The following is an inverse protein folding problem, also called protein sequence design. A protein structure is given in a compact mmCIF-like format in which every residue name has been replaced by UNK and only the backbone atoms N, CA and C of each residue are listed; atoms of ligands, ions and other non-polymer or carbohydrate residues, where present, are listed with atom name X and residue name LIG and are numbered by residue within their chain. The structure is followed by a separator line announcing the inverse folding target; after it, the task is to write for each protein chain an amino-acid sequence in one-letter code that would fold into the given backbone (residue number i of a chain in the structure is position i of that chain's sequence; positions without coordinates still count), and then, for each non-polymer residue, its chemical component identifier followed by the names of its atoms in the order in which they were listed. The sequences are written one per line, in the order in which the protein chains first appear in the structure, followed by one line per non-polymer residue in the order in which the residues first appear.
data_IF_783362762757
#
_entry.id   IF_783362762757
#
_cell.length_a   1.000
_cell.length_b   1.000
_cell.length_c   1.000
_cell.angle_alpha   90.00
_cell.angle_beta   90.00
_cell.angle_gamma   90.00
#
_symmetry.space_group_name_H-M   'P 1'
#
loop_
_entity.id
_entity.type
_entity.pdbx_description
1 polymer ?
#
# COMPACT_ATOMS: atom_id res chain seq x y z
N UNK A 1 -11.94 26.61 9.25
CA UNK A 1 -11.98 25.08 10.09
C UNK A 1 -10.90 24.47 9.28
N UNK A 2 -10.37 23.74 9.58
CA UNK A 2 -9.46 22.79 8.47
C UNK A 2 -10.01 21.83 8.46
N UNK A 3 -9.70 21.83 6.99
CA UNK A 3 -10.19 20.78 5.96
C UNK A 3 -9.91 19.22 6.66
N UNK A 4 -10.95 18.44 6.53
CA UNK A 4 -10.63 17.29 6.96
C UNK A 4 -9.63 16.08 6.60
N UNK A 5 -9.87 16.04 5.14
CA UNK A 5 -8.66 15.74 4.20
C UNK A 5 -6.63 16.21 4.99
N UNK A 6 -6.87 17.33 4.99
CA UNK A 6 -5.41 17.70 5.51
C UNK A 6 -5.03 17.26 7.26
N UNK A 7 -6.35 17.23 8.20
CA UNK A 7 -6.26 17.03 9.40
C UNK A 7 -6.00 15.32 9.60
N UNK A 8 -6.71 14.52 8.85
CA UNK A 8 -6.27 13.26 8.64
C UNK A 8 -5.13 13.09 8.20
N UNK A 9 -4.76 14.18 6.99
CA UNK A 9 -2.74 13.65 6.69
C UNK A 9 -2.19 14.18 7.48
N UNK A 10 -1.70 14.76 8.33
CA UNK A 10 -1.66 15.90 9.62
C UNK A 10 -1.54 14.69 10.88
N UNK A 11 -2.50 14.16 11.26
CA UNK A 11 -2.23 13.04 12.18
C UNK A 11 -1.53 11.64 11.62
N UNK A 12 -2.00 10.91 10.08
CA UNK A 12 -1.53 10.07 9.87
C UNK A 12 0.46 10.17 10.16
N UNK A 13 1.01 10.82 9.34
CA UNK A 13 2.25 11.67 9.05
C UNK A 13 2.21 11.96 10.90
N UNK A 14 1.84 12.45 11.83
CA UNK A 14 2.47 12.75 12.83
C UNK A 14 2.50 11.28 13.76
N UNK A 15 2.13 10.31 13.76
CA UNK A 15 2.19 8.90 13.92
C UNK A 15 2.67 7.78 13.19
N UNK A 16 3.01 8.59 11.86
CA UNK A 16 3.60 7.49 10.96
C UNK A 16 4.77 6.73 11.35
N UNK A 17 5.62 6.94 12.11
CA UNK A 17 6.70 6.04 13.02
C UNK A 17 5.86 4.58 13.48
N UNK A 18 5.50 4.98 14.06
CA UNK A 18 4.21 3.81 15.37
C UNK A 18 3.68 3.17 14.24
N UNK A 19 3.10 3.68 13.20
CA UNK A 19 2.11 2.75 12.54
C UNK A 19 2.63 1.48 11.64
N UNK A 20 3.99 2.35 11.07
CA UNK A 20 4.81 1.75 10.70
C UNK A 20 5.85 0.50 11.42
N UNK A 21 5.77 0.51 12.92
CA UNK A 21 6.52 -0.40 13.53
C UNK A 21 5.37 -2.21 13.21
N UNK A 22 4.13 -1.41 13.87
CA UNK A 22 2.91 -2.22 13.86
C UNK A 22 2.80 -2.85 12.74
N UNK A 23 2.34 -2.23 11.14
CA UNK A 23 2.70 -2.40 10.12
C UNK A 23 3.69 -3.46 9.75
N UNK A 24 4.83 -3.42 10.15
CA UNK A 24 6.32 -4.77 10.07
C UNK A 24 5.69 -5.44 10.51
N UNK A 25 5.09 -5.66 11.86
CA UNK A 25 5.38 -6.50 12.79
C UNK A 25 4.18 -7.37 12.02
N UNK A 26 2.71 -7.06 11.35
CA UNK A 26 1.49 -7.44 10.92
C UNK A 26 2.59 -8.12 9.45
N UNK A 27 3.20 -7.65 8.49
CA UNK A 27 3.59 -7.62 7.62
C UNK A 27 4.56 -9.20 7.73
N UNK A 28 5.62 -9.22 8.67
CA UNK A 28 6.00 -10.70 9.13
C UNK A 28 5.29 -11.19 9.85
N UNK A 29 4.54 -10.94 10.86
CA UNK A 29 3.35 -12.25 10.76
C UNK A 29 2.74 -12.82 9.55
N UNK A 30 2.00 -12.21 9.02
CA UNK A 30 1.36 -12.51 7.53
C UNK A 30 1.57 -13.01 6.63
N UNK A 31 3.32 -12.69 6.01
CA UNK A 31 3.98 -13.27 5.07
C UNK A 31 5.40 -13.42 5.60
N UNK A 32 5.38 -15.21 5.50
CA UNK A 32 6.34 -15.51 5.89
C UNK A 32 7.68 -15.67 4.81
N UNK A 33 7.57 -15.02 3.66
CA UNK A 33 8.37 -14.70 2.85
C UNK A 33 9.70 -13.57 3.92
N UNK A 34 8.82 -12.48 4.29
CA UNK A 34 9.12 -11.62 4.55
C UNK A 34 9.81 -11.99 6.13
N UNK A 35 9.23 -12.58 6.83
CA UNK A 35 10.21 -13.26 7.69
C UNK A 35 11.65 -14.33 7.79
N UNK A 36 11.28 -14.47 6.69
CA UNK A 36 12.54 -15.49 6.52
C UNK A 36 13.98 -14.49 5.73
N UNK A 37 13.25 -12.78 5.64
CA UNK A 37 14.34 -12.43 5.09
C UNK A 37 15.65 -11.70 5.37
N UNK A 38 16.43 -10.91 5.27
CA UNK A 38 17.43 -9.99 5.97
C UNK A 38 16.68 -8.96 6.55
N UNK A 39 17.47 -8.45 7.75
CA UNK A 39 17.01 -6.82 8.08
C UNK A 39 17.20 -5.75 7.53
N UNK A 40 18.13 -5.90 6.20
CA UNK A 40 18.36 -5.39 5.05
C UNK A 40 16.85 -5.14 4.40
N UNK A 41 16.50 -6.44 3.78
CA UNK A 41 15.32 -6.53 2.98
C UNK A 41 13.71 -6.01 4.17
N UNK A 42 13.80 -6.40 5.14
CA UNK A 42 12.83 -5.85 5.61
C UNK A 42 12.70 -4.22 6.22
N UNK A 43 13.95 -3.90 6.19
CA UNK A 43 14.10 -2.12 6.02
C UNK A 43 13.71 -1.58 5.06
N UNK A 44 14.25 -1.98 3.88
CA UNK A 44 13.68 -2.17 2.42
C UNK A 44 12.08 -2.08 2.69
N UNK A 45 11.67 -3.00 2.88
CA UNK A 45 10.17 -2.91 2.73
C UNK A 45 9.63 -1.83 3.70
N UNK A 46 9.94 -1.93 4.89
CA UNK A 46 9.69 -0.60 5.58
C UNK A 46 9.91 0.73 4.60
N UNK A 47 11.00 1.01 4.68
CA UNK A 47 11.04 2.51 3.99
C UNK A 47 10.07 2.74 2.22
N UNK A 48 9.88 1.64 1.65
CA UNK A 48 8.95 1.24 0.32
C UNK A 48 7.79 1.46 0.73
N UNK A 49 7.10 1.28 2.12
CA UNK A 49 5.94 1.08 3.02
C UNK A 49 5.21 2.74 3.27
N UNK A 50 6.80 3.17 3.92
CA UNK A 50 6.90 4.98 4.42
C UNK A 50 6.56 5.51 3.35
N UNK A 51 7.79 5.47 1.97
CA UNK A 51 7.75 6.56 0.87
C UNK A 51 6.40 6.66 0.12
N UNK A 52 5.43 4.97 0.24
CA UNK A 52 4.08 5.02 -0.68
C UNK A 52 3.12 5.69 0.30
N UNK A 53 2.95 5.81 1.60
CA UNK A 53 2.24 6.54 2.39
C UNK A 53 2.25 7.70 2.89
N UNK A 54 3.54 8.37 2.83
CA UNK A 54 3.61 9.58 2.34
C UNK A 54 3.09 10.24 1.27
N UNK A 55 3.84 9.34 -0.03
CA UNK A 55 3.03 10.18 -1.63
C UNK A 55 1.30 10.12 -1.39
N UNK A 56 0.78 8.70 -0.68
CA UNK A 56 -0.61 8.77 -0.69
C UNK A 56 -1.54 9.89 0.26
N UNK A 57 -0.77 10.13 1.58
CA UNK A 57 -1.07 11.23 2.22
C UNK A 57 -0.76 12.73 1.33
N UNK A 58 -0.28 12.91 1.29
CA UNK A 58 0.14 14.21 -0.01
C UNK A 58 -1.21 14.18 -0.65
N UNK A 59 -1.29 13.11 -1.98
CA UNK A 59 -2.38 13.02 -2.41
C UNK A 59 -3.57 13.18 -2.01
N UNK A 60 -3.79 12.85 -1.01
CA UNK A 60 -5.16 12.67 -0.23
C UNK A 60 -5.58 14.46 0.43
N UNK A 61 -4.31 14.57 0.82
CA UNK A 61 -4.47 16.42 1.14
C UNK A 61 -4.80 17.21 0.26
N UNK A 62 -3.86 16.88 -1.22
CA UNK A 62 -4.66 17.75 -1.99
C UNK A 62 -3.87 16.81 -3.80
N UNK A 63 -5.22 16.54 -4.35
CA UNK A 63 -5.41 15.71 -5.11
C UNK A 63 -4.72 16.25 -6.31
N UNK A 64 -3.89 17.39 -6.45
CA UNK A 64 -3.64 17.97 -7.83
C UNK A 64 -2.18 18.22 -7.65
N UNK A 65 -1.75 17.42 -6.58
CA UNK A 65 -0.15 17.18 -5.70
C UNK A 65 0.45 16.63 -7.25
N UNK A 66 1.96 17.09 -7.15
CA UNK A 66 3.01 16.72 -7.88
C UNK A 66 3.12 15.58 -7.08
N UNK A 67 3.12 15.02 -6.53
CA UNK A 67 2.94 13.29 -5.88
C UNK A 67 2.10 12.47 -6.59
N UNK A 68 1.13 12.71 -7.27
CA UNK A 68 0.58 11.90 -8.23
C UNK A 68 1.39 11.15 -9.26
N UNK A 69 2.43 11.97 -9.62
CA UNK A 69 2.82 11.52 -10.67
C UNK A 69 4.70 11.15 -10.38
N UNK A 70 4.64 11.49 -9.02
CA UNK A 70 5.95 10.07 -8.19
C UNK A 70 5.63 9.12 -7.91
N UNK A 71 4.35 9.00 -7.58
CA UNK A 71 3.57 7.53 -6.83
C UNK A 71 3.58 6.28 -7.97
N UNK A 72 3.56 7.25 -9.18
CA UNK A 72 2.49 6.14 -10.46
C UNK A 72 4.45 5.83 -10.56
N UNK A 73 5.18 6.49 -11.02
CA UNK A 73 6.90 5.74 -10.92
C UNK A 73 7.94 4.84 -9.99
N UNK A 74 7.29 5.39 -8.81
CA UNK A 74 7.96 4.84 -7.72
C UNK A 74 7.14 3.84 -7.41
N UNK A 75 5.67 3.38 -8.19
CA UNK A 75 5.27 2.24 -7.46
C UNK A 75 5.84 0.87 -8.62
N UNK A 76 6.20 1.50 -9.97
CA UNK A 76 6.49 0.53 -10.65
C UNK A 76 7.72 0.50 -10.33
N UNK A 77 8.85 1.19 -10.01
CA UNK A 77 9.94 0.46 -9.58
C UNK A 77 10.06 -0.45 -8.27
N UNK A 78 8.91 0.21 -7.22
CA UNK A 78 8.69 -0.56 -6.14
C UNK A 78 8.87 -2.16 -6.61
N UNK A 79 7.08 -2.36 -7.32
CA UNK A 79 7.01 -3.85 -7.81
C UNK A 79 8.11 -4.58 -8.49
N UNK A 80 8.58 -3.64 -9.47
CA UNK A 80 9.41 -4.53 -10.25
C UNK A 80 10.72 -4.69 -9.50
N UNK A 81 11.55 -3.71 -7.94
CA UNK A 81 12.30 -4.10 -7.03
C UNK A 81 12.04 -5.46 -6.22
N UNK A 82 10.67 -5.31 -5.74
CA UNK A 82 10.20 -6.08 -5.13
C UNK A 82 10.28 -7.48 -5.85
N UNK A 83 9.75 -7.38 -6.76
CA UNK A 83 9.76 -8.67 -8.01
C UNK A 83 11.11 -9.48 -7.79
N UNK A 84 11.81 -8.70 -7.74
CA UNK A 84 13.55 -9.62 -7.55
C UNK A 84 13.60 -10.01 -5.93
N UNK A 85 12.96 -10.22 -5.34
CA UNK A 85 13.07 -10.56 -3.58
C UNK A 85 12.18 -11.28 -3.58
N UNK A 86 10.46 -11.19 -3.74
CA UNK A 86 9.30 -11.61 -3.43
C UNK A 86 8.63 -12.33 -4.54
N UNK A 87 7.97 -13.59 -4.41
CA UNK A 87 6.75 -13.95 -5.28
C UNK A 87 5.35 -12.84 -5.17
N UNK A 88 4.86 -12.66 -6.70
CA UNK A 88 4.24 -11.65 -6.38
C UNK A 88 2.84 -11.69 -5.60
N UNK A 89 2.09 -12.81 -5.75
CA UNK A 89 1.35 -13.29 -4.10
C UNK A 89 1.78 -12.52 -2.74
N UNK A 90 3.10 -12.62 -2.64
CA UNK A 90 3.83 -12.32 -1.38
C UNK A 90 4.01 -10.91 -1.54
N UNK A 91 3.74 -10.21 -2.65
CA UNK A 91 4.17 -8.82 -2.83
C UNK A 91 2.75 -8.25 -2.60
N UNK A 92 1.31 -8.43 -3.00
CA UNK A 92 -0.06 -8.45 -2.71
C UNK A 92 -0.11 -8.43 -1.45
N UNK A 93 -0.28 -9.33 -0.68
CA UNK A 93 -0.34 -9.20 0.52
C UNK A 93 1.03 -8.58 1.45
N UNK A 94 1.96 -8.09 1.03
CA UNK A 94 2.49 -7.86 2.17
C UNK A 94 1.55 -5.60 1.75
N UNK A 95 1.12 -5.98 0.51
CA UNK A 95 0.68 -4.51 0.60
C UNK A 95 -0.62 -4.34 0.90
N UNK A 96 -1.39 -5.41 0.67
CA UNK A 96 -2.96 -5.63 1.65
C UNK A 96 -2.26 -5.57 2.97
N UNK A 97 -1.78 -6.04 3.74
CA UNK A 97 -1.28 -6.30 5.00
C UNK A 97 -1.08 -4.64 5.75
N UNK A 98 -0.35 -4.23 4.91
CA UNK A 98 0.33 -2.85 5.30
C UNK A 98 -0.86 -1.72 4.98
N UNK A 99 -1.63 -1.71 4.30
CA UNK A 99 -2.59 -1.01 3.82
C UNK A 99 -3.84 -1.21 5.27
N UNK A 100 -4.01 -2.12 5.02
CA UNK A 100 -5.28 -2.57 6.82
C UNK A 100 -4.86 -1.98 7.89
N UNK A 101 -3.61 -2.40 8.43
CA UNK A 101 -3.29 -1.47 9.51
C UNK A 101 -2.90 0.04 9.61
N UNK A 102 -2.06 0.16 8.15
CA UNK A 102 -2.56 2.08 8.30
C UNK A 102 -3.64 2.45 8.12
N UNK A 103 -4.63 1.64 7.70
CA UNK A 103 -6.13 2.42 7.60
C UNK A 103 -6.45 2.54 9.55
N UNK A 104 -6.58 1.24 10.19
CA UNK A 104 -6.99 1.25 11.79
C UNK A 104 -6.45 2.18 12.31
N UNK A 105 -5.19 2.14 12.39
CA UNK A 105 -4.28 2.87 13.29
C UNK A 105 -4.72 4.18 12.76
N UNK A 106 -4.46 4.66 11.73
CA UNK A 106 -4.90 6.14 10.96
C UNK A 106 -6.40 6.63 11.35
N UNK A 107 -7.28 5.58 11.23
CA UNK A 107 -8.42 5.80 11.94
C UNK A 107 -8.60 6.16 13.47
N UNK A 108 -7.85 5.24 14.68
CA UNK A 108 -7.85 5.23 15.75
C UNK A 108 -7.56 7.09 16.18
N UNK A 109 -6.36 6.92 15.75
CA UNK A 109 -5.25 8.39 15.97
C UNK A 109 -6.72 9.89 15.47
N UNK A 110 -6.95 9.90 14.36
CA UNK A 110 -8.11 10.42 14.15
C UNK A 110 -9.23 10.47 14.88
N UNK A 111 -9.57 9.98 15.27
CA UNK A 111 -10.93 9.70 15.87
C UNK A 111 -10.25 9.98 17.51
N UNK A 112 -9.12 9.80 18.39
CA UNK A 112 -9.00 10.45 19.48
C UNK A 112 -8.14 11.87 19.33
N UNK A 113 -7.64 12.16 18.44
CA UNK A 113 -7.44 13.86 18.05
C UNK A 113 -8.81 14.67 18.04
N UNK A 114 -9.49 13.99 17.34
CA UNK A 114 -10.89 15.01 16.74
C UNK A 114 -12.06 14.79 18.40
N UNK A 115 -11.68 13.81 19.18
CA UNK A 115 -12.64 14.13 20.26
C UNK A 115 -13.97 13.84 20.16
N UNK A 116 -14.73 12.79 19.81
CA UNK A 116 -16.26 12.75 19.65
C UNK A 116 -16.83 13.96 19.09
N UNK A 117 -16.05 14.69 17.87
CA UNK A 117 -16.81 15.60 17.00
C UNK A 117 -17.47 15.10 15.91
N UNK A 118 -18.75 14.51 16.58
CA UNK A 118 -20.42 14.65 15.27
C UNK A 118 -20.02 13.15 14.47
N UNK A 119 -21.00 12.24 14.31
CA UNK A 119 -20.91 11.05 13.93
C UNK A 119 -20.94 11.23 12.15
N UNK A 120 -21.50 12.44 11.85
CA UNK A 120 -21.33 12.84 10.46
C UNK A 120 -19.47 13.31 9.90
N UNK A 121 -19.23 13.44 10.68
CA UNK A 121 -18.00 13.82 10.52
C UNK A 121 -16.73 12.79 10.45
N UNK A 122 -17.17 11.18 11.63
CA UNK A 122 -16.32 10.30 11.32
C UNK A 122 -16.98 9.61 10.51
N UNK A 123 -18.35 9.62 9.93
CA UNK A 123 -18.63 8.78 8.68
C UNK A 123 -17.85 9.62 6.99
N UNK A 124 -17.36 10.98 6.81
CA UNK A 124 -16.71 11.76 6.40
C UNK A 124 -15.74 10.97 6.09
N UNK A 125 -14.71 11.10 6.84
CA UNK A 125 -13.11 10.20 7.62
C UNK A 125 -13.24 9.08 7.20
N UNK A 126 -14.34 7.83 7.31
CA UNK A 126 -14.70 6.95 7.07
C UNK A 126 -14.29 6.51 5.44
N UNK A 127 -15.37 7.15 4.92
CA UNK A 127 -15.78 7.51 3.09
C UNK A 127 -14.45 7.71 2.63
N UNK A 128 -13.85 8.69 2.91
CA UNK A 128 -12.52 9.43 2.48
C UNK A 128 -11.55 8.22 2.64
N UNK A 129 -11.15 7.84 3.75
CA UNK A 129 -10.01 6.08 4.10
C UNK A 129 -10.61 5.33 2.82
N UNK A 130 -12.17 4.54 2.79
CA UNK A 130 -12.54 3.48 2.30
C UNK A 130 -12.21 3.89 0.64
N UNK A 131 -12.39 5.15 0.20
CA UNK A 131 -12.43 5.67 -1.13
C UNK A 131 -11.00 5.12 -1.46
N UNK A 132 -9.92 5.77 -0.43
CA UNK A 132 -8.55 5.45 -0.58
C UNK A 132 -8.49 4.11 -0.89
N UNK A 133 -8.78 3.31 0.10
CA UNK A 133 -8.32 1.45 -0.16
C UNK A 133 -9.34 0.87 -1.24
N UNK A 134 -10.17 1.51 -1.76
CA UNK A 134 -10.45 1.08 -3.04
C UNK A 134 -9.84 1.64 -4.38
N UNK A 135 -9.21 2.71 -4.21
CA UNK A 135 -8.27 2.82 -5.46
C UNK A 135 -6.82 2.35 -5.16
N UNK A 136 -6.41 1.51 -3.81
CA UNK A 136 -4.81 0.35 -3.78
C UNK A 136 -5.71 -0.75 -4.26
N UNK A 137 -6.84 -1.01 -4.44
CA UNK A 137 -7.65 -2.41 -4.71
C UNK A 137 -7.86 -2.37 -6.20
N UNK A 138 -8.41 -1.69 -7.10
CA UNK A 138 -8.24 -1.29 -8.23
C UNK A 138 -6.97 -1.50 -8.95
N UNK A 139 -5.95 -1.06 -8.30
CA UNK A 139 -4.61 -1.11 -8.86
C UNK A 139 -3.95 -2.26 -8.58
N UNK A 140 -4.29 -2.72 -7.22
CA UNK A 140 -3.58 -4.30 -7.37
C UNK A 140 -4.50 -5.12 -8.25
N UNK A 141 -5.66 -4.87 -8.59
CA UNK A 141 -6.38 -6.01 -9.27
C UNK A 141 -5.59 -5.24 -10.90
N UNK A 142 -5.21 -4.15 -11.44
CA UNK A 142 -4.59 -4.27 -12.64
C UNK A 142 -2.89 -5.02 -12.19
N UNK A 143 -2.29 -4.79 -11.26
CA UNK A 143 -1.13 -5.39 -11.28
C UNK A 143 -1.35 -7.54 -11.13
N UNK A 144 -2.25 -7.75 -10.75
CA UNK A 144 -3.10 -8.96 -11.06
C UNK A 144 -2.97 -9.96 -12.74
N UNK A 145 -4.18 -8.78 -12.73
CA UNK A 145 -4.33 -8.96 -14.28
C UNK A 145 -3.31 -9.23 -15.03
N UNK A 146 -2.36 -7.88 -14.96
CA UNK A 146 -0.55 -8.01 -15.56
C UNK A 146 -0.01 -9.27 -15.52
N UNK A 147 0.10 -9.94 -14.35
CA UNK A 147 0.97 -11.04 -14.05
C UNK A 147 0.19 -12.14 -14.57
N UNK A 148 -1.53 -12.58 -14.31
CA UNK A 148 -1.98 -13.80 -15.31
C UNK A 148 -1.89 -13.25 -16.99
N UNK A 149 -2.15 -12.16 -17.43
CA UNK A 149 -1.72 -12.08 -18.73
C UNK A 149 -0.49 -12.76 -19.12
N UNK A 150 0.59 -12.46 -18.89
CA UNK A 150 1.74 -12.85 -18.59
C UNK A 150 2.54 -14.02 -18.43
N UNK A 151 1.32 -14.78 -17.45
CA UNK A 151 1.45 -16.21 -17.08
C UNK A 151 1.20 -17.44 -18.56
N UNK A 152 -0.61 -16.68 -19.08
CA UNK A 152 -1.13 -17.46 -19.86
C UNK A 152 0.02 -16.65 -21.07
N UNK A 153 0.61 -15.81 -21.15
CA UNK A 153 1.37 -16.07 -22.95
C UNK A 153 2.58 -16.68 -23.05
N UNK A 154 3.02 -17.05 -21.86
CA UNK A 154 4.19 -17.57 -21.02
C UNK A 154 3.83 -18.88 -21.80
N UNK A 155 2.96 -19.52 -20.89
CA UNK A 155 2.37 -21.16 -21.28
C UNK A 155 1.85 -21.25 -22.64
N UNK A 156 1.25 -20.42 -23.58
CA UNK A 156 1.22 -20.26 -24.69
C UNK A 156 2.25 -20.69 -25.72
N UNK A 157 3.52 -20.00 -25.12
CA UNK A 157 4.95 -19.83 -25.73
C UNK A 157 5.31 -21.15 -25.52
N UNK A 158 5.31 -21.08 -24.11
CA UNK A 158 5.67 -22.83 -23.89
C UNK A 158 4.62 -24.08 -24.89
N UNK A 159 3.58 -24.25 -24.86
CA UNK A 159 2.49 -25.00 -25.85
C UNK A 159 3.10 -24.50 -27.65
N UNK A 160 4.07 -23.71 -27.52
CA UNK A 160 3.88 -23.01 -28.96
C UNK A 160 5.69 -23.90 -29.59
N UNK A 161 6.26 -24.17 -28.85
CA UNK A 161 7.96 -25.20 -29.10
C UNK A 161 7.34 -26.35 -29.00
N UNK A 162 7.58 -26.19 -30.86
CA UNK A 162 7.61 -28.01 -31.28
C UNK A 162 8.67 -28.56 -30.33
N UNK A 163 8.61 -30.23 -29.97
CA UNK A 163 9.32 -31.15 -29.99
C UNK A 163 10.44 -30.94 -31.06
N UNK A 164 11.32 -30.37 -31.28
CA UNK A 164 12.26 -30.44 -32.12
C UNK A 164 13.52 -31.95 -31.60
N UNK A 165 12.83 -32.79 -31.82
CA UNK A 165 12.75 -34.30 -31.82
C UNK A 165 13.34 -34.64 -33.30
#
# INVERSE_FOLDING_TARGET
MEDIRRLVARVVEQHLEEILDVTMDAIVREVPAVARQTDDVRALVRASTRHTTLAFLALYADPESPARLMLTEARRATVDHAGEIFAMDEILQIIRTARQVIFQLGRQYVNAERGHVDTESERQATEALESFLTELESEENTIGKARDTVGDLLRAAEREEPDLG
#
